data_IF_110048499178
#
_entry.id   IF_110048499178
#
_cell.length_a   1.000
_cell.length_b   1.000
_cell.length_c   1.000
_cell.angle_alpha   90.00
_cell.angle_beta   90.00
_cell.angle_gamma   90.00
#
_symmetry.space_group_name_H-M   'P 1'
#
loop_
_entity.id
_entity.type
_entity.pdbx_description
1 polymer ?
#
# COMPACT_ATOMS: atom_id res chain seq x y z
N UNK A 1 6.75 12.92 -24.11
CA UNK A 1 5.28 12.54 -24.27
C UNK A 1 4.61 11.48 -24.12
N UNK A 2 4.46 10.86 -22.80
CA UNK A 2 3.22 10.84 -22.10
C UNK A 2 2.02 10.35 -22.80
N UNK A 3 1.98 9.23 -23.42
CA UNK A 3 0.90 8.79 -24.11
C UNK A 3 0.24 6.88 -23.22
N UNK A 4 1.56 6.57 -23.12
CA UNK A 4 0.75 5.48 -22.39
C UNK A 4 0.29 5.33 -21.16
N UNK A 5 1.36 6.36 -19.93
CA UNK A 5 0.48 6.47 -18.75
C UNK A 5 -0.65 7.09 -18.71
N UNK A 6 -1.18 7.87 -19.47
CA UNK A 6 -2.46 8.44 -19.98
C UNK A 6 -3.30 7.28 -20.15
N UNK A 7 -3.69 6.38 -20.86
CA UNK A 7 -4.26 5.10 -21.13
C UNK A 7 -4.99 3.98 -20.00
N UNK A 8 -3.65 4.12 -19.37
CA UNK A 8 -3.65 3.09 -18.17
C UNK A 8 -4.64 3.61 -16.81
N UNK A 9 -4.40 5.18 -16.09
CA UNK A 9 -5.44 6.26 -15.78
C UNK A 9 -6.37 6.27 -16.06
N UNK A 10 -7.08 6.22 -17.68
CA UNK A 10 -8.20 5.79 -17.63
C UNK A 10 -9.06 5.02 -17.85
N UNK A 11 -8.19 3.71 -17.92
CA UNK A 11 -9.15 2.60 -17.78
C UNK A 11 -9.70 2.63 -16.30
N UNK A 12 -9.31 2.90 -15.22
CA UNK A 12 -8.93 2.59 -13.78
C UNK A 12 -10.11 3.40 -13.59
N UNK A 13 -10.17 4.84 -14.21
CA UNK A 13 -11.61 5.58 -13.73
C UNK A 13 -12.97 5.52 -14.46
N UNK A 14 -12.78 4.68 -15.62
CA UNK A 14 -14.25 3.98 -16.39
C UNK A 14 -14.43 2.64 -15.29
N UNK A 15 -13.82 1.77 -14.85
CA UNK A 15 -14.34 0.88 -14.14
C UNK A 15 -15.05 1.27 -12.77
N UNK A 16 -14.02 2.21 -12.28
CA UNK A 16 -15.15 2.63 -10.96
C UNK A 16 -16.79 3.53 -11.18
N UNK A 17 -17.03 3.97 -12.29
CA UNK A 17 -17.96 4.50 -12.89
C UNK A 17 -19.10 3.70 -13.30
N UNK A 18 -18.63 2.50 -13.70
CA UNK A 18 -19.96 1.28 -14.42
C UNK A 18 -19.95 0.82 -13.14
N UNK A 19 -19.22 0.56 -12.04
CA UNK A 19 -19.70 0.16 -10.80
C UNK A 19 -20.91 0.87 -9.94
N UNK A 20 -20.55 2.50 -10.07
CA UNK A 20 -22.01 3.44 -9.59
C UNK A 20 -23.00 3.05 -10.04
N UNK A 21 -23.10 2.95 -10.93
CA UNK A 21 -24.41 3.32 -12.31
C UNK A 21 -25.83 2.08 -11.72
N UNK A 22 -25.20 1.09 -11.02
CA UNK A 22 -26.11 -0.09 -11.17
C UNK A 22 -26.96 0.42 -9.16
N UNK A 23 -26.65 1.41 -8.96
CA UNK A 23 -27.32 1.24 -7.03
C UNK A 23 -27.97 2.83 -7.42
N UNK A 24 -29.01 3.37 -7.62
CA UNK A 24 -29.77 4.38 -7.37
C UNK A 24 -31.22 4.77 -8.18
N UNK A 25 -32.70 3.57 -7.90
CA UNK A 25 -33.54 4.29 -8.34
C UNK A 25 -34.49 4.17 -6.71
N UNK A 26 -34.08 5.54 -5.80
CA UNK A 26 -35.22 5.88 -5.00
C UNK A 26 -35.10 6.90 -4.32
N UNK A 27 -35.75 8.09 -4.30
CA UNK A 27 -35.95 9.38 -3.90
C UNK A 27 -35.28 9.87 -2.68
N UNK A 28 -34.85 10.87 -3.35
CA UNK A 28 -34.99 12.34 -2.18
C UNK A 28 -34.25 12.50 -0.83
N UNK A 29 -33.31 13.27 -0.47
CA UNK A 29 -33.34 14.53 0.23
C UNK A 29 -31.50 15.22 -0.08
N UNK A 30 -32.24 16.65 -0.43
CA UNK A 30 -31.27 17.45 -0.45
C UNK A 30 -29.91 18.03 0.42
N UNK A 31 -29.17 17.51 0.55
CA UNK A 31 -27.85 17.99 1.55
C UNK A 31 -26.62 18.43 0.25
N UNK A 32 -25.90 19.10 0.14
CA UNK A 32 -24.37 18.94 -0.27
C UNK A 32 -23.90 18.16 0.32
N UNK A 33 -23.82 16.97 0.17
CA UNK A 33 -22.95 15.91 0.16
C UNK A 33 -21.81 16.24 -0.48
N UNK A 34 -21.03 16.90 0.73
CA UNK A 34 -19.68 17.44 0.37
C UNK A 34 -19.00 16.02 0.46
N UNK A 35 -19.17 15.66 -1.02
CA UNK A 35 -17.90 14.14 -1.25
C UNK A 35 -16.21 14.70 -0.70
N UNK A 36 -16.04 14.61 0.46
CA UNK A 36 -14.76 14.28 0.52
C UNK A 36 -14.48 13.27 -0.80
N UNK A 37 -14.44 13.60 -1.64
CA UNK A 37 -13.03 12.77 -2.76
C UNK A 37 -11.80 12.30 -1.51
N UNK A 38 -11.87 11.62 -0.39
CA UNK A 38 -10.44 10.59 -0.24
C UNK A 38 -10.35 9.81 -1.63
N UNK A 39 -9.23 10.36 -2.72
CA UNK A 39 -8.76 9.97 -3.04
C UNK A 39 -7.87 8.54 -2.02
N UNK A 40 -8.64 7.38 -2.45
CA UNK A 40 -8.02 6.42 -1.90
C UNK A 40 -6.37 6.08 -2.45
N UNK A 41 -5.51 6.93 -1.93
CA UNK A 41 -4.35 6.74 -2.69
C UNK A 41 -3.80 5.53 -1.50
N UNK A 42 -3.29 4.55 -2.08
CA UNK A 42 -2.84 3.16 -1.48
C UNK A 42 -1.12 3.44 -1.25
N UNK A 43 -0.29 2.80 -0.70
CA UNK A 43 1.07 3.30 -0.55
C UNK A 43 1.79 1.75 -1.19
N UNK A 44 2.45 2.17 -2.43
CA UNK A 44 2.77 0.90 -2.91
C UNK A 44 3.86 0.58 -3.17
N UNK A 45 4.33 -0.76 -2.82
CA UNK A 45 5.41 -1.52 -2.79
C UNK A 45 5.89 -2.01 -3.71
N UNK A 46 6.80 -2.03 -4.61
CA UNK A 46 7.29 -2.19 -5.79
C UNK A 46 8.40 -2.83 -6.04
N UNK A 47 8.61 -4.28 -6.03
CA UNK A 47 10.06 -4.86 -5.72
C UNK A 47 10.86 -4.84 -6.85
N UNK A 48 11.91 -4.23 -7.06
CA UNK A 48 13.05 -4.36 -7.52
C UNK A 48 14.62 -4.12 -7.86
N UNK A 49 15.44 -4.21 -7.97
CA UNK A 49 16.93 -4.58 -7.86
C UNK A 49 17.27 -2.94 -8.20
N UNK A 50 16.55 -2.01 -9.00
CA UNK A 50 17.02 -0.51 -9.21
C UNK A 50 15.53 -0.08 -9.38
N UNK A 51 15.39 1.29 -8.42
CA UNK A 51 14.48 2.26 -8.92
C UNK A 51 14.43 2.65 -10.30
N UNK A 52 15.42 2.45 -11.00
CA UNK A 52 15.42 2.44 -12.62
C UNK A 52 14.85 1.58 -13.43
N UNK A 53 14.75 0.38 -13.27
CA UNK A 53 13.97 -0.62 -13.67
C UNK A 53 12.76 -1.19 -13.37
N UNK A 54 12.06 -0.15 -12.21
CA UNK A 54 10.47 0.14 -12.19
C UNK A 54 9.81 -0.01 -13.52
N UNK A 55 8.60 -0.95 -13.94
CA UNK A 55 8.43 -1.05 -15.26
C UNK A 55 6.44 -1.46 -14.70
N UNK A 56 5.73 -1.64 -15.73
CA UNK A 56 4.73 -2.50 -15.45
C UNK A 56 4.41 -3.89 -15.23
N UNK A 57 5.57 -4.39 -15.15
CA UNK A 57 5.92 -5.92 -14.95
C UNK A 57 6.56 -5.87 -12.95
N UNK A 58 6.78 -4.88 -12.66
CA UNK A 58 7.30 -5.13 -11.37
C UNK A 58 6.23 -5.35 -10.40
N UNK A 59 6.92 -6.47 -10.12
CA UNK A 59 6.10 -6.89 -8.43
C UNK A 59 5.38 -5.90 -7.41
N UNK A 60 4.17 -5.80 -7.64
CA UNK A 60 3.59 -4.53 -6.45
C UNK A 60 2.87 -5.24 -5.04
N UNK A 61 2.86 -4.85 -4.48
CA UNK A 61 1.82 -4.79 -2.95
C UNK A 61 1.74 -3.69 -2.55
N UNK A 62 0.03 -3.36 -2.60
CA UNK A 62 -0.64 -2.27 -2.19
C UNK A 62 -0.93 -1.83 -0.73
N UNK A 63 -0.99 -0.76 0.14
CA UNK A 63 -1.18 -0.96 1.24
C UNK A 63 -2.37 0.16 1.71
N UNK A 64 -3.45 -0.43 1.84
CA UNK A 64 -4.62 0.98 1.91
C UNK A 64 -4.71 1.38 3.52
N UNK A 65 -4.81 3.17 3.26
CA UNK A 65 -4.83 3.71 4.77
C UNK A 65 -5.12 2.94 5.93
N UNK A 66 -6.56 2.12 5.64
CA UNK A 66 -7.05 1.77 6.96
C UNK A 66 -5.98 0.80 7.44
N UNK A 67 -5.77 0.13 6.48
CA UNK A 67 -4.42 -0.94 7.59
C UNK A 67 -3.17 -0.59 7.35
N UNK A 68 -2.52 0.41 7.13
CA UNK A 68 -1.50 1.65 7.22
C UNK A 68 -1.74 1.87 8.77
N UNK A 69 -2.69 2.50 8.82
CA UNK A 69 -3.48 3.31 10.31
C UNK A 69 -3.10 1.76 11.56
N UNK A 70 -4.01 1.17 11.20
CA UNK A 70 -3.66 -0.18 12.10
C UNK A 70 -2.97 -0.53 12.60
N UNK A 71 -2.11 -0.89 11.57
CA UNK A 71 -0.36 -1.53 11.82
C UNK A 71 0.13 -0.47 12.41
N UNK A 72 0.13 1.25 12.26
CA UNK A 72 1.10 1.63 13.04
C UNK A 72 0.50 2.16 14.40
N UNK A 73 -0.87 2.09 14.69
CA UNK A 73 -1.96 2.13 15.78
C UNK A 73 -1.21 1.05 16.79
N UNK A 74 -0.75 -0.05 15.94
CA UNK A 74 -0.25 -1.35 16.90
C UNK A 74 1.31 -1.45 17.18
N UNK A 75 2.12 -0.84 16.37
CA UNK A 75 3.26 -0.46 16.62
C UNK A 75 4.14 0.62 17.48
N UNK A 76 3.26 0.99 18.42
CA UNK A 76 3.26 1.76 19.30
C UNK A 76 3.98 1.02 20.35
N UNK A 77 5.02 1.58 21.31
CA UNK A 77 6.07 2.95 20.06
C UNK A 77 6.91 2.80 19.27
N UNK A 78 6.91 3.45 18.00
CA UNK A 78 7.30 2.68 17.15
C UNK A 78 9.12 2.52 17.12
N UNK A 79 9.74 3.20 18.25
CA UNK A 79 10.82 2.56 18.28
C UNK A 79 11.56 1.18 18.45
N UNK A 80 10.37 0.45 18.98
CA UNK A 80 10.79 -0.76 19.11
C UNK A 80 10.61 -1.41 17.55
N UNK A 81 10.46 -0.88 16.55
CA UNK A 81 9.64 -1.28 15.44
C UNK A 81 10.67 -0.43 13.95
N UNK A 82 12.14 -0.03 14.58
CA UNK A 82 12.62 0.89 13.38
C UNK A 82 12.27 0.32 11.89
N UNK A 83 12.42 -0.52 11.28
CA UNK A 83 11.99 -0.52 9.74
C UNK A 83 11.15 -0.73 9.66
N UNK A 84 9.24 -1.03 10.33
CA UNK A 84 8.44 -0.24 10.22
C UNK A 84 7.93 1.24 10.14
N UNK A 85 9.36 1.83 11.17
CA UNK A 85 9.04 3.35 11.28
C UNK A 85 9.41 4.05 10.28
N UNK A 86 10.43 3.50 9.03
CA UNK A 86 10.59 3.93 7.84
C UNK A 86 9.66 4.65 6.82
N UNK A 87 8.37 3.93 6.90
CA UNK A 87 7.52 4.05 6.28
C UNK A 87 6.20 4.84 6.61
N UNK A 88 6.48 5.04 8.01
CA UNK A 88 5.09 5.44 8.87
C UNK A 88 4.50 7.38 8.38
N UNK A 89 5.13 7.79 7.53
CA UNK A 89 4.87 8.47 6.88
C UNK A 89 4.31 7.86 5.29
N UNK A 90 2.97 8.21 5.57
CA UNK A 90 1.94 7.37 4.22
C UNK A 90 1.91 8.30 2.99
N UNK A 91 2.78 9.46 2.90
CA UNK A 91 2.75 10.40 2.13
C UNK A 91 4.17 11.06 1.85
N UNK A 92 5.18 9.88 1.83
CA UNK A 92 6.41 9.87 1.66
C UNK A 92 6.85 8.85 0.93
N UNK A 93 7.50 8.95 -0.09
CA UNK A 93 8.38 7.67 -0.79
C UNK A 93 9.37 7.45 0.12
N UNK A 94 9.68 6.08 0.05
CA UNK A 94 10.96 5.38 0.93
C UNK A 94 11.38 4.42 0.31
N UNK A 95 12.62 3.60 1.03
CA UNK A 95 13.09 2.55 0.48
C UNK A 95 13.33 1.56 1.32
N UNK A 96 13.23 0.15 1.03
CA UNK A 96 13.57 -0.86 2.20
C UNK A 96 14.38 -1.66 1.30
N UNK A 97 15.81 -1.52 2.00
CA UNK A 97 16.66 -2.42 1.13
C UNK A 97 16.96 -3.55 1.50
N UNK A 98 17.61 -4.49 0.11
CA UNK A 98 17.59 -5.81 0.82
C UNK A 98 17.83 -6.14 2.14
N UNK A 99 18.70 -5.70 2.78
CA UNK A 99 19.76 -6.27 4.08
C UNK A 99 18.52 -6.02 5.49
N UNK A 100 17.30 -5.41 4.71
CA UNK A 100 16.23 -4.09 6.01
C UNK A 100 15.24 -5.69 5.67
N UNK A 101 14.65 -6.18 4.28
CA UNK A 101 13.95 -6.71 4.60
C UNK A 101 13.55 -7.89 5.55
N UNK A 102 14.32 -9.17 5.62
CA UNK A 102 14.88 -9.84 6.92
C UNK A 102 13.71 -9.35 8.34
N UNK A 103 15.14 -8.30 9.07
CA UNK A 103 14.63 -7.29 10.07
C UNK A 103 12.51 -7.16 9.89
N UNK A 104 12.14 -6.36 9.00
CA UNK A 104 11.11 -6.14 8.65
C UNK A 104 10.09 -7.01 8.50
N UNK A 105 10.38 -8.10 8.27
CA UNK A 105 9.77 -9.58 8.63
C UNK A 105 9.70 -9.59 9.80
N UNK A 106 10.80 -10.21 10.80
CA UNK A 106 10.72 -10.34 12.24
C UNK A 106 9.73 -9.25 12.87
N UNK A 107 9.96 -7.47 12.32
CA UNK A 107 9.50 -6.90 13.14
C UNK A 107 7.88 -6.91 12.66
N UNK A 108 7.16 -7.42 12.17
CA UNK A 108 5.86 -7.44 11.35
C UNK A 108 5.38 -8.82 12.10
N UNK A 109 5.76 -9.65 12.10
CA UNK A 109 6.01 -11.46 12.79
C UNK A 109 5.47 -10.89 14.03
N UNK A 110 6.47 -10.48 14.93
CA UNK A 110 6.56 -9.92 16.16
C UNK A 110 5.79 -9.10 16.49
N UNK A 111 5.27 -8.37 15.74
CA UNK A 111 3.89 -7.37 16.24
C UNK A 111 2.33 -8.10 16.14
N UNK A 112 2.71 -9.11 15.00
CA UNK A 112 0.98 -9.76 14.87
C UNK A 112 1.07 -10.44 16.06
N UNK A 113 2.07 -11.33 16.87
CA UNK A 113 2.19 -12.10 17.70
C UNK A 113 1.69 -11.43 19.02
N UNK A 114 2.45 -10.22 19.24
CA UNK A 114 1.90 -9.49 20.54
C UNK A 114 0.70 -8.85 20.45
N UNK A 115 0.27 -8.45 19.21
CA UNK A 115 -0.78 -7.76 19.12
C UNK A 115 -2.45 -8.25 19.10
N UNK A 116 -1.89 -9.86 18.71
CA UNK A 116 -2.68 -10.42 18.28
C UNK A 116 -3.56 -10.07 16.59
N UNK A 117 -2.41 -9.01 15.97
CA UNK A 117 -3.43 -9.15 15.06
C UNK A 117 -3.31 -10.08 13.44
N UNK A 118 -4.93 -10.04 13.20
CA UNK A 118 -5.15 -11.15 11.96
C UNK A 118 -5.62 -9.83 11.09
N UNK A 119 -4.45 -9.74 10.48
CA UNK A 119 -4.46 -8.91 9.14
C UNK A 119 -4.02 -9.63 7.73
N UNK A 120 -5.08 -9.97 7.14
CA UNK A 120 -4.86 -10.92 5.83
C UNK A 120 -3.87 -9.80 5.11
N UNK A 121 -4.22 -8.62 5.20
CA UNK A 121 -3.41 -7.64 4.52
C UNK A 121 -1.65 -7.65 4.67
N UNK A 122 -1.83 -7.42 6.40
CA UNK A 122 -0.01 -7.74 6.70
C UNK A 122 1.00 -8.99 6.60
N UNK A 123 -0.30 -9.98 6.75
CA UNK A 123 0.20 -11.54 5.86
C UNK A 123 0.53 -11.59 4.83
N UNK A 124 -0.64 -11.25 3.68
CA UNK A 124 0.21 -10.70 2.35
C UNK A 124 1.31 -10.30 2.44
N UNK A 125 1.16 -9.14 2.70
CA UNK A 125 2.49 -8.26 2.77
C UNK A 125 3.81 -9.01 3.19
N UNK A 126 3.39 -9.68 4.15
CA UNK A 126 5.26 -10.65 4.35
C UNK A 126 5.29 -11.75 3.35
N UNK A 127 4.62 -12.20 2.49
CA UNK A 127 4.63 -13.14 1.48
C UNK A 127 5.14 -12.12 0.59
N UNK A 128 4.74 -11.04 0.46
CA UNK A 128 5.48 -10.40 -0.55
C UNK A 128 7.08 -9.87 -0.80
N UNK A 129 6.91 -9.37 0.62
CA UNK A 129 8.41 -9.48 1.52
C UNK A 129 9.45 -10.40 1.06
N UNK A 130 9.15 -11.86 1.68
CA UNK A 130 9.35 -13.12 1.38
C UNK A 130 10.31 -13.06 0.03
N UNK A 131 9.05 -13.33 -0.66
CA UNK A 131 9.45 -13.44 -2.07
C UNK A 131 10.60 -12.12 -2.85
N UNK A 132 10.22 -11.07 -2.44
CA UNK A 132 11.75 -10.04 -2.64
C UNK A 132 12.60 -10.35 -2.32
N UNK A 133 12.88 -10.69 -0.96
CA UNK A 133 14.41 -11.32 -0.25
C UNK A 133 14.33 -12.32 -1.19
N UNK A 134 14.21 -13.50 -0.92
CA UNK A 134 14.63 -14.46 -2.42
C UNK A 134 15.07 -14.26 -3.48
N UNK A 135 14.55 -13.61 -4.29
CA UNK A 135 14.72 -12.89 -5.81
C UNK A 135 16.18 -11.18 -4.90
N UNK A 136 16.50 -11.38 -4.05
CA UNK A 136 17.56 -10.23 -4.12
C UNK A 136 17.50 -8.58 -4.23
N UNK A 137 15.90 -8.40 -4.17
CA UNK A 137 15.16 -7.77 -4.56
C UNK A 137 15.30 -6.19 -3.32
N UNK A 138 15.46 -5.32 -3.69
CA UNK A 138 14.90 -4.25 -3.05
C UNK A 138 13.36 -3.41 -3.37
N UNK A 139 13.01 -3.18 -1.92
CA UNK A 139 11.60 -2.78 -1.93
C UNK A 139 11.07 -1.08 -1.84
N UNK A 140 11.14 -0.27 -3.29
CA UNK A 140 10.46 0.78 -3.04
C UNK A 140 9.11 1.25 -2.67
N UNK A 141 9.10 2.26 -1.94
CA UNK A 141 7.61 2.60 -1.44
C UNK A 141 7.25 4.39 -1.96
N UNK A 142 6.05 3.93 -2.80
CA UNK A 142 5.52 5.21 -3.56
C UNK A 142 3.82 5.92 -2.54
N UNK A 143 4.07 6.84 -2.53
CA UNK A 143 2.90 7.26 -1.94
C UNK A 143 1.76 7.70 -3.30
N UNK A 144 0.92 7.31 -4.03
CA UNK A 144 0.33 8.22 -5.39
C UNK A 144 -0.21 9.43 -5.26
#
# INVERSE_FOLDING_TARGET
MNSSLKKVKNFFYDTSKRLVSQKHSRQGYNNPIQLEHEVFMALDFMASNNQKKIDENTPIFSLGKSDHDLLFNNAIPLNQYPIIKKFDDYYADTTILYGEIQPLIKELESLIKTKKLQLESIIHFIDFLEKSFNNGLNVYIFCD
#
